data_IF_481829607785
#
_entry.id   IF_481829607785
#
_cell.length_a   1.000
_cell.length_b   1.000
_cell.length_c   1.000
_cell.angle_alpha   90.00
_cell.angle_beta   90.00
_cell.angle_gamma   90.00
#
_symmetry.space_group_name_H-M   'P 1'
#
loop_
_entity.id
_entity.type
_entity.pdbx_description
1 polymer ?
#
# COMPACT_ATOMS: atom_id res chain seq x y z
N UNK A 1 2.74 4.89 10.61
CA UNK A 1 2.29 3.81 9.40
C UNK A 1 1.23 4.14 8.26
N UNK A 2 1.90 3.83 7.34
CA UNK A 2 1.06 3.65 5.78
C UNK A 2 0.85 2.58 5.39
N UNK A 3 0.01 1.56 6.17
CA UNK A 3 -0.44 0.17 5.95
C UNK A 3 -1.98 0.25 5.95
N UNK A 4 -2.85 -0.61 4.97
CA UNK A 4 -4.02 -1.18 5.45
C UNK A 4 -4.49 -1.02 6.44
N UNK A 5 -3.59 -2.00 7.31
CA UNK A 5 -3.79 -2.57 8.70
C UNK A 5 -3.96 -0.66 9.48
N UNK A 6 -2.86 0.15 9.57
CA UNK A 6 -2.99 1.20 10.30
C UNK A 6 -4.28 2.26 9.93
N UNK A 7 -4.67 2.46 8.50
CA UNK A 7 -5.36 3.13 7.96
C UNK A 7 -6.99 2.76 8.42
N UNK A 8 -7.09 1.07 8.50
CA UNK A 8 -8.36 0.29 9.30
C UNK A 8 -8.73 0.59 10.69
N UNK A 9 -7.25 0.24 11.49
CA UNK A 9 -7.35 0.75 12.96
C UNK A 9 -7.15 2.04 13.43
N UNK A 10 -7.12 2.98 12.19
CA UNK A 10 -7.00 4.44 12.97
C UNK A 10 -8.90 4.93 12.72
N UNK A 11 -9.12 4.56 11.78
CA UNK A 11 -11.17 4.63 11.59
C UNK A 11 -11.79 4.00 12.30
N UNK A 12 -11.20 2.63 12.96
CA UNK A 12 -11.98 2.07 13.81
C UNK A 12 -11.98 2.74 15.06
N UNK A 13 -10.67 3.46 15.35
CA UNK A 13 -10.48 3.83 17.08
C UNK A 13 -11.71 5.41 16.79
N UNK A 14 -11.48 5.97 15.77
CA UNK A 14 -12.13 6.86 15.51
C UNK A 14 -13.88 6.87 15.16
N UNK A 15 -14.41 5.86 15.01
CA UNK A 15 -15.73 5.05 14.97
C UNK A 15 -16.13 5.02 16.57
N UNK A 16 -15.28 4.13 17.24
CA UNK A 16 -15.54 4.16 18.88
C UNK A 16 -15.27 5.59 19.81
N UNK A 17 -14.89 6.15 19.37
CA UNK A 17 -14.87 7.97 19.58
C UNK A 17 -16.50 8.41 19.09
N UNK A 18 -17.06 7.91 18.53
CA UNK A 18 -18.91 8.45 18.33
C UNK A 18 -18.26 8.95 17.13
N UNK A 19 -17.99 8.67 15.94
CA UNK A 19 -18.17 8.96 14.38
C UNK A 19 -19.06 7.77 13.75
N UNK A 20 -20.33 8.51 14.00
CA UNK A 20 -21.36 7.61 13.50
C UNK A 20 -21.10 7.22 11.88
N UNK A 21 -21.03 8.46 10.84
CA UNK A 21 -20.45 8.34 9.70
C UNK A 21 -19.43 6.98 9.39
N UNK A 22 -18.24 7.03 10.19
CA UNK A 22 -17.05 6.28 9.94
C UNK A 22 -17.38 4.85 10.47
N UNK A 23 -18.03 4.81 11.34
CA UNK A 23 -19.08 3.41 12.00
C UNK A 23 -20.01 2.48 10.81
N UNK A 24 -20.63 3.64 10.35
CA UNK A 24 -21.90 3.21 9.28
C UNK A 24 -20.83 2.77 8.27
N UNK A 25 -20.05 3.52 7.47
CA UNK A 25 -18.89 2.99 6.55
C UNK A 25 -18.28 2.09 7.06
N UNK A 26 -17.65 1.31 8.15
CA UNK A 26 -16.97 0.33 8.61
C UNK A 26 -17.87 -0.98 8.31
N UNK A 27 -19.40 -0.68 9.14
CA UNK A 27 -19.93 -2.09 8.95
C UNK A 27 -20.42 -2.20 7.71
N UNK A 28 -20.62 -1.59 6.62
CA UNK A 28 -21.18 -1.45 5.33
C UNK A 28 -20.03 -2.01 4.83
N UNK A 29 -18.68 -2.35 5.04
CA UNK A 29 -17.44 -2.76 4.27
C UNK A 29 -17.15 -3.79 4.78
N UNK A 30 -17.20 -5.10 4.51
CA UNK A 30 -16.89 -6.55 4.92
C UNK A 30 -15.50 -6.55 5.21
N UNK A 31 -14.54 -6.27 4.15
CA UNK A 31 -12.93 -6.14 4.43
C UNK A 31 -12.66 -5.34 5.31
N UNK A 32 -13.08 -4.50 5.47
CA UNK A 32 -12.79 -3.56 7.23
C UNK A 32 -12.99 -4.08 8.20
N UNK A 33 -14.10 -4.71 8.05
CA UNK A 33 -15.03 -5.70 9.51
C UNK A 33 -14.48 -7.03 9.32
N UNK A 34 -13.79 -7.24 8.78
CA UNK A 34 -13.18 -9.14 8.50
C UNK A 34 -11.91 -8.81 8.79
N UNK A 35 -10.74 -7.32 8.29
CA UNK A 35 -9.47 -7.45 9.04
C UNK A 35 -9.72 -7.01 10.70
N UNK A 36 -10.57 -6.04 11.32
CA UNK A 36 -10.53 -5.78 12.60
C UNK A 36 -10.63 -6.99 12.96
N UNK A 37 -11.44 -8.31 12.59
CA UNK A 37 -12.08 -9.59 13.10
C UNK A 37 -10.55 -10.31 13.56
N UNK A 38 -10.23 -10.28 12.23
CA UNK A 38 -9.51 -11.50 12.02
C UNK A 38 -7.78 -11.13 12.00
N UNK A 39 -7.72 -9.90 12.27
CA UNK A 39 -6.54 -9.30 12.21
C UNK A 39 -6.17 -8.30 13.38
N UNK A 40 -5.85 -8.94 14.40
CA UNK A 40 -6.14 -7.75 15.66
C UNK A 40 -4.89 -7.14 15.97
N UNK A 41 -3.80 -7.09 15.25
CA UNK A 41 -2.52 -6.52 15.30
C UNK A 41 -1.79 -6.30 13.87
N UNK A 42 -0.81 -5.73 14.07
CA UNK A 42 0.06 -5.73 12.62
C UNK A 42 1.04 -6.69 11.97
N UNK A 43 0.97 -7.70 12.84
CA UNK A 43 1.97 -9.09 12.58
C UNK A 43 1.07 -10.35 11.63
N UNK A 44 -0.12 -10.15 12.55
CA UNK A 44 -1.37 -10.81 12.40
C UNK A 44 -1.83 -10.80 11.13
N UNK A 45 -2.23 -8.99 10.64
CA UNK A 45 -2.18 -8.66 9.04
C UNK A 45 -1.19 -9.32 7.83
N UNK A 46 -0.04 -9.48 8.54
CA UNK A 46 1.08 -9.80 7.36
C UNK A 46 0.86 -11.01 7.40
N UNK A 47 0.97 -11.67 8.46
CA UNK A 47 1.15 -13.21 8.30
C UNK A 47 0.12 -13.98 8.05
N UNK A 48 -1.54 -13.43 8.52
CA UNK A 48 -2.46 -14.23 7.74
C UNK A 48 -3.47 -13.27 6.80
N UNK A 49 -3.40 -12.09 6.68
CA UNK A 49 -4.66 -11.52 6.22
C UNK A 49 -4.51 -10.90 4.53
N UNK A 50 -3.43 -11.89 3.63
CA UNK A 50 -3.10 -12.29 2.67
C UNK A 50 -3.73 -13.57 2.33
N UNK A 51 -4.10 -14.37 3.28
CA UNK A 51 -4.58 -16.10 2.96
C UNK A 51 -6.01 -15.94 3.56
N UNK A 52 -6.72 -14.70 3.95
CA UNK A 52 -8.07 -14.51 4.13
C UNK A 52 -8.90 -13.68 3.65
N UNK A 53 -7.80 -12.64 2.87
CA UNK A 53 -8.61 -11.81 2.28
C UNK A 53 -7.86 -11.24 0.89
N UNK A 54 -8.35 -12.03 0.01
CA UNK A 54 -7.60 -12.59 -1.31
C UNK A 54 -7.40 -11.03 -2.08
N UNK A 55 -7.98 -9.74 -1.79
CA UNK A 55 -7.48 -8.36 -2.76
C UNK A 55 -5.99 -7.88 -1.83
N UNK A 56 -5.79 -8.44 -0.71
CA UNK A 56 -4.40 -8.40 0.05
C UNK A 56 -3.20 -8.80 -0.91
N UNK A 57 -3.45 -10.25 -1.87
CA UNK A 57 -2.45 -10.94 -2.13
C UNK A 57 -2.04 -10.19 -3.63
N UNK A 58 -3.02 -9.77 -4.17
CA UNK A 58 -2.67 -9.36 -5.54
C UNK A 58 -1.68 -8.54 -5.83
N UNK A 59 -0.83 -8.79 -6.82
CA UNK A 59 0.41 -8.40 -7.57
C UNK A 59 0.08 -6.75 -7.93
N UNK A 60 1.05 -5.66 -7.77
CA UNK A 60 0.87 -4.63 -8.44
C UNK A 60 1.00 -4.73 -9.51
N UNK A 61 1.84 -5.52 -10.44
CA UNK A 61 1.74 -5.65 -11.64
C UNK A 61 0.50 -6.35 -12.47
N UNK A 62 -0.33 -6.97 -11.50
CA UNK A 62 -1.60 -7.60 -12.13
C UNK A 62 -2.40 -6.59 -12.54
N UNK A 63 -2.11 -5.64 -11.91
CA UNK A 63 -3.39 -4.17 -12.18
C UNK A 63 -2.20 -3.33 -12.85
N UNK A 64 -1.36 -3.72 -13.67
CA UNK A 64 -0.72 -2.78 -14.73
C UNK A 64 -0.28 -3.48 -16.21
N UNK A 65 -1.19 -4.54 -16.14
CA UNK A 65 -1.34 -5.54 -17.58
C UNK A 65 -2.49 -5.88 -18.25
N UNK A 66 -2.62 -5.77 -19.53
CA UNK A 66 -4.16 -6.26 -19.70
C UNK A 66 -3.63 -7.00 -20.89
N UNK A 67 -4.17 -8.34 -21.56
CA UNK A 67 -4.26 -8.85 -22.22
C UNK A 67 -3.00 -8.89 -23.40
N UNK A 68 -1.57 -9.39 -22.73
CA UNK A 68 -0.24 -9.08 -22.75
C UNK A 68 0.34 -8.21 -23.20
N UNK A 69 -0.74 -6.70 -23.08
CA UNK A 69 0.32 -5.58 -23.17
C UNK A 69 0.51 -5.15 -21.80
N UNK A 70 1.90 -4.41 -21.33
CA UNK A 70 2.24 -3.77 -20.49
C UNK A 70 2.19 -2.21 -20.91
N UNK A 71 2.26 -0.99 -19.94
CA UNK A 71 2.10 0.11 -19.56
C UNK A 71 3.56 0.39 -20.04
N UNK A 72 3.67 1.76 -20.90
CA UNK A 72 4.61 1.88 -21.34
C UNK A 72 5.98 2.49 -20.51
N UNK A 73 5.32 2.98 -19.24
CA UNK A 73 5.68 3.88 -18.11
C UNK A 73 5.12 3.54 -16.83
N UNK A 74 6.24 3.33 -15.70
CA UNK A 74 5.78 3.34 -14.68
C UNK A 74 6.01 4.15 -13.65
N UNK A 75 5.35 5.22 -13.36
CA UNK A 75 5.67 5.98 -12.11
C UNK A 75 5.95 5.37 -10.48
N UNK A 76 6.44 6.33 -10.05
CA UNK A 76 7.05 5.83 -8.61
C UNK A 76 6.16 6.79 -7.71
N UNK A 77 5.43 6.52 -6.59
CA UNK A 77 4.99 7.49 -5.93
C UNK A 77 6.48 8.13 -4.70
N UNK A 78 7.42 7.79 -5.17
CA UNK A 78 8.91 8.38 -4.37
C UNK A 78 9.22 9.39 -5.00
N UNK A 79 8.97 9.26 -6.14
CA UNK A 79 9.62 9.70 -7.55
C UNK A 79 8.39 10.50 -7.74
N UNK A 80 7.21 10.85 -7.79
CA UNK A 80 6.12 11.43 -8.31
C UNK A 80 5.97 12.67 -9.46
N UNK A 81 6.69 13.84 -8.70
CA UNK A 81 6.84 14.73 -9.31
C UNK A 81 7.95 14.97 -10.74
N UNK A 82 9.40 14.41 -10.16
CA UNK A 82 10.35 13.77 -11.68
C UNK A 82 9.11 12.97 -12.49
N UNK A 83 8.95 11.74 -12.11
CA UNK A 83 8.07 10.79 -12.76
C UNK A 83 7.07 11.57 -14.28
N UNK A 84 6.37 12.33 -13.57
CA UNK A 84 5.48 13.20 -14.06
C UNK A 84 6.00 14.09 -14.76
N UNK A 85 7.21 15.32 -14.53
CA UNK A 85 7.50 16.14 -14.92
C UNK A 85 8.54 15.49 -16.42
N UNK A 86 9.17 13.98 -16.16
CA UNK A 86 9.20 13.70 -17.47
C UNK A 86 8.43 13.05 -18.54
N UNK A 87 7.14 12.52 -18.34
CA UNK A 87 6.20 12.17 -18.80
C UNK A 87 5.78 13.46 -19.42
N UNK A 88 5.62 14.25 -18.73
CA UNK A 88 4.74 16.14 -19.42
C UNK A 88 5.95 16.11 -20.63
N UNK A 89 7.17 15.81 -20.35
CA UNK A 89 8.33 16.51 -21.13
C UNK A 89 8.23 16.08 -22.53
N UNK A 90 7.44 14.72 -22.32
CA UNK A 90 8.08 13.01 -23.36
C UNK A 90 7.09 13.50 -24.25
N UNK A 91 5.70 14.26 -23.72
CA UNK A 91 4.30 14.05 -24.49
C UNK A 91 4.24 15.72 -25.00
N UNK A 92 5.00 16.95 -25.10
CA UNK A 92 4.77 17.73 -25.52
C UNK A 92 4.13 18.62 -23.97
N UNK A 93 3.26 17.97 -23.42
CA UNK A 93 2.29 18.69 -22.48
C UNK A 93 3.08 20.06 -21.45
N UNK A 94 2.39 20.47 -20.53
CA UNK A 94 1.81 21.58 -19.98
C UNK A 94 2.77 20.05 -18.68
N UNK A 95 4.16 20.94 -17.72
CA UNK A 95 4.55 20.12 -16.90
C UNK A 95 3.44 20.69 -15.30
N UNK A 96 2.98 19.55 -14.69
CA UNK A 96 1.63 19.42 -13.83
C UNK A 96 2.15 19.96 -12.25
N UNK A 97 1.72 21.38 -12.13
CA UNK A 97 2.21 21.67 -10.66
C UNK A 97 1.55 20.47 -9.60
N UNK A 98 2.52 19.35 -8.98
CA UNK A 98 2.03 18.87 -7.88
C UNK A 98 3.15 19.06 -6.65
N UNK A 99 2.62 19.53 -6.20
CA UNK A 99 3.21 19.95 -4.44
C UNK A 99 3.21 18.34 -3.70
N UNK A 100 4.28 17.68 -3.70
CA UNK A 100 4.29 16.66 -2.78
C UNK A 100 3.73 16.86 -1.14
N UNK A 101 2.25 16.33 -0.95
CA UNK A 101 1.67 16.27 0.41
C UNK A 101 1.88 15.73 1.06
N UNK A 102 2.48 14.68 0.66
CA UNK A 102 2.90 13.94 2.22
C UNK A 102 4.56 13.77 2.46
N UNK A 103 4.78 14.53 2.64
CA UNK A 103 6.33 14.94 2.99
C UNK A 103 6.62 14.27 4.82
N UNK A 104 5.88 14.15 5.44
CA UNK A 104 5.57 14.30 7.00
C UNK A 104 5.93 12.44 6.84
N UNK A 105 7.43 12.21 7.56
CA UNK A 105 7.28 11.20 8.49
C UNK A 105 7.42 9.53 8.50
N UNK A 106 8.14 9.23 7.97
CA UNK A 106 8.85 8.02 7.38
C UNK A 106 9.84 8.02 6.70
N UNK A 107 11.20 8.38 7.34
CA UNK A 107 12.04 7.42 6.53
C UNK A 107 11.91 6.53 5.97
N UNK A 108 12.82 6.20 4.91
CA UNK A 108 13.05 4.94 4.72
C UNK A 108 12.96 3.74 5.44
N UNK A 109 13.75 4.11 6.67
CA UNK A 109 13.85 3.43 7.83
C UNK A 109 12.93 3.06 8.64
N UNK A 110 11.57 3.77 9.03
CA UNK A 110 11.17 4.02 9.79
C UNK A 110 9.31 3.00 9.84
N UNK A 111 9.25 2.13 8.52
CA UNK A 111 8.54 1.11 8.32
C UNK A 111 8.93 -0.13 8.31
N UNK A 112 10.41 -0.33 8.00
CA UNK A 112 11.50 -1.33 7.80
C UNK A 112 11.35 -2.14 9.47
N UNK A 113 11.50 -1.16 10.26
CA UNK A 113 11.72 -1.42 11.43
C UNK A 113 10.42 -2.28 12.16
N UNK A 114 9.59 -2.18 11.78
CA UNK A 114 7.91 -2.47 12.12
C UNK A 114 7.65 -4.32 11.29
N UNK A 115 8.54 -4.53 10.55
CA UNK A 115 8.54 -5.57 9.87
C UNK A 115 9.35 -6.62 10.50
N UNK A 116 9.23 -7.52 11.51
CA UNK A 116 9.80 -8.65 11.93
C UNK A 116 10.53 -9.58 10.88
N UNK A 117 11.63 -10.40 10.96
CA UNK A 117 12.40 -11.06 10.39
C UNK A 117 10.97 -12.11 9.29
N UNK A 118 10.51 -12.67 10.29
CA UNK A 118 9.15 -13.74 9.98
C UNK A 118 8.12 -13.05 8.66
N UNK A 119 7.93 -11.70 9.45
CA UNK A 119 6.74 -11.08 8.66
C UNK A 119 7.97 -10.25 6.99
N UNK A 120 9.14 -10.11 7.20
CA UNK A 120 9.74 -10.39 5.76
C UNK A 120 9.89 -11.43 5.24
N UNK A 121 9.90 -12.46 5.54
CA UNK A 121 9.97 -13.35 4.73
C UNK A 121 8.75 -13.56 3.70
N UNK A 122 7.49 -13.52 4.79
CA UNK A 122 6.37 -13.86 4.19
C UNK A 122 6.27 -12.83 2.55
N UNK A 123 6.65 -11.49 3.25
CA UNK A 123 6.11 -10.74 2.59
C UNK A 123 7.21 -10.66 1.07
N UNK A 124 8.55 -11.48 0.84
CA UNK A 124 9.17 -11.44 0.31
C UNK A 124 8.85 -12.56 -0.76
N UNK A 125 8.29 -13.67 -0.02
CA UNK A 125 7.33 -14.64 -0.71
C UNK A 125 6.27 -14.19 -1.77
N UNK A 126 5.34 -14.20 -1.10
CA UNK A 126 3.92 -13.73 -1.91
C UNK A 126 4.42 -12.29 -2.66
N UNK A 127 5.12 -11.32 -2.29
CA UNK A 127 5.26 -10.40 -3.36
C UNK A 127 6.82 -10.61 -4.54
N UNK A 128 7.02 -11.80 -4.19
CA UNK A 128 8.33 -11.64 -5.32
C UNK A 128 8.45 -11.18 -6.64
N UNK A 129 8.01 -11.00 -7.28
CA UNK A 129 7.18 -10.75 -8.87
C UNK A 129 7.68 -9.13 -8.59
N UNK A 130 6.71 -8.76 -7.43
CA UNK A 130 6.73 -7.15 -7.52
C UNK A 130 8.15 -6.78 -7.09
N UNK A 131 8.14 -7.56 -6.20
CA UNK A 131 9.76 -6.94 -5.52
C UNK A 131 11.39 -6.95 -6.28
N UNK A 132 10.94 -7.93 -7.21
CA UNK A 132 11.82 -8.80 -8.54
C UNK A 132 12.02 -7.15 -9.73
N UNK A 133 10.67 -7.15 -9.95
CA UNK A 133 10.24 -5.86 -11.38
C UNK A 133 10.18 -4.56 -11.06
N UNK A 134 10.61 -4.29 -9.12
CA UNK A 134 10.55 -2.92 -9.19
C UNK A 134 11.85 -2.82 -7.63
N UNK A 135 12.97 -3.50 -7.69
CA UNK A 135 13.82 -3.68 -7.29
C UNK A 135 13.94 -3.08 -5.43
N UNK A 136 12.94 -3.49 -5.17
CA UNK A 136 12.66 -3.17 -3.42
C UNK A 136 13.68 -4.25 -2.90
N UNK A 137 13.62 -3.53 -1.19
CA UNK A 137 14.35 -4.50 -0.54
C UNK A 137 14.03 -4.32 0.90
N UNK A 138 14.25 -5.21 1.65
CA UNK A 138 14.36 -4.73 3.02
C UNK A 138 15.66 -4.38 3.92
N UNK A 139 16.24 -4.77 2.29
CA UNK A 139 17.58 -4.74 3.47
C UNK A 139 18.53 -3.41 3.04
N UNK A 140 17.52 -2.50 2.08
CA UNK A 140 18.06 -1.34 1.39
C UNK A 140 17.28 -0.14 1.42
#
# INVERSE_FOLDING_TARGET
>A
MWSWWSMISRRIDAAGRGNDQVATRIARNPFWSGVRRECPDFESFVMHGPDRFERLRRPQLDYLRDRGRRVDFIGRTERLEIDLSGIAHRWGATEPDVARRNSAGTGSGEWREQFRPAMRARVATLFATDIEAFGYSFDT
#
